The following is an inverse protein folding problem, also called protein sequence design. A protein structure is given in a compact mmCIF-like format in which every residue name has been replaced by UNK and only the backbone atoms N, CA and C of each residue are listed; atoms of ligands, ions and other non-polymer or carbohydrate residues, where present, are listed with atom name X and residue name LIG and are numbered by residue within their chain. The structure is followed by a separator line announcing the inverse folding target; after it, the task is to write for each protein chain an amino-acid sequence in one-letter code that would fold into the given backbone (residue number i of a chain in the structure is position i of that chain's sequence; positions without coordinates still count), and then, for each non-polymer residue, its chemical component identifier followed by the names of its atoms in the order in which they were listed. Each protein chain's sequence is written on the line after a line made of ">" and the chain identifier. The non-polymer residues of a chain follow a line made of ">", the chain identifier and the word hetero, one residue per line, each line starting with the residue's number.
data_IF_341956283932
#
_entry.id   IF_341956283932
#
_cell.length_a   1.000
_cell.length_b   1.000
_cell.length_c   1.000
_cell.angle_alpha   90.00
_cell.angle_beta   90.00
_cell.angle_gamma   90.00
#
_symmetry.space_group_name_H-M   'P 1'
#
loop_
_entity.id
_entity.type
_entity.pdbx_description
1 polymer ?
#
# COMPACT_ATOMS: atom_id res chain seq x y z
N UNK A 1 4.12 -14.60 3.23
CA UNK A 1 5.33 -13.45 4.86
C UNK A 1 5.09 -14.02 5.75
N UNK A 2 4.31 -12.53 5.77
CA UNK A 2 3.72 -12.15 7.38
C UNK A 2 2.78 -12.56 7.60
N UNK A 3 1.96 -12.89 7.15
CA UNK A 3 0.54 -13.91 7.72
C UNK A 3 0.97 -14.96 8.06
N UNK A 4 2.04 -16.24 7.17
CA UNK A 4 2.61 -17.51 7.47
C UNK A 4 3.52 -17.28 8.89
N UNK A 5 4.06 -16.26 8.65
CA UNK A 5 4.09 -16.38 10.40
C UNK A 5 3.66 -16.25 11.30
N UNK A 6 2.71 -15.05 11.27
CA UNK A 6 1.89 -14.79 12.51
C UNK A 6 1.16 -16.02 12.77
N UNK A 7 0.67 -16.68 11.76
CA UNK A 7 -0.43 -17.73 12.03
C UNK A 7 0.60 -19.32 12.78
N UNK A 8 2.15 -19.47 12.22
CA UNK A 8 3.00 -20.19 12.91
C UNK A 8 3.34 -19.81 14.15
N UNK A 9 3.57 -18.30 14.43
CA UNK A 9 4.15 -18.54 15.98
C UNK A 9 2.78 -17.91 16.97
N UNK A 10 1.40 -18.48 16.04
CA UNK A 10 0.15 -18.35 17.19
C UNK A 10 -0.15 -16.60 17.23
N UNK A 11 0.35 -15.63 16.91
CA UNK A 11 -0.05 -14.26 16.99
C UNK A 11 -1.47 -14.19 16.55
N UNK A 12 -1.84 -13.30 17.50
CA UNK A 12 -3.91 -12.97 17.06
C UNK A 12 -3.62 -11.41 16.94
N UNK A 13 -2.72 -10.95 16.17
CA UNK A 13 -2.35 -9.29 15.47
C UNK A 13 -3.12 -9.77 13.92
N UNK A 14 -3.72 -9.00 13.73
CA UNK A 14 -4.65 -8.78 12.09
C UNK A 14 -3.52 -7.97 11.24
N UNK A 15 -3.76 -9.01 9.91
CA UNK A 15 -2.51 -8.34 9.10
C UNK A 15 -3.78 -7.43 8.00
N UNK A 16 -3.48 -5.92 7.68
CA UNK A 16 -4.26 -5.62 6.45
C UNK A 16 -3.50 -4.93 6.13
N UNK A 17 -3.79 -5.24 4.26
CA UNK A 17 -2.71 -5.10 3.35
C UNK A 17 -3.88 -4.02 2.74
N UNK A 18 -2.74 -2.76 2.07
CA UNK A 18 -3.46 -2.08 1.09
C UNK A 18 -2.68 -2.57 -0.43
N UNK A 19 -3.63 -2.46 -1.08
CA UNK A 19 -3.15 -2.70 -2.56
C UNK A 19 -3.00 -1.44 -3.22
N UNK A 20 -1.80 -1.86 -4.03
CA UNK A 20 -1.77 -0.49 -4.58
C UNK A 20 -1.86 -0.48 -6.65
N UNK A 21 -2.28 -1.65 -6.56
CA UNK A 21 -2.68 -1.63 -7.77
C UNK A 21 -3.86 -2.45 -8.34
N UNK A 22 -3.83 -3.72 -7.52
CA UNK A 22 -4.37 -4.67 -8.07
C UNK A 22 -5.67 -4.75 -7.37
N UNK A 23 -7.16 -5.47 -7.86
CA UNK A 23 -8.39 -5.63 -7.15
C UNK A 23 -8.26 -6.42 -6.21
N UNK A 24 -8.87 -6.22 -4.76
CA UNK A 24 -8.99 -6.98 -3.87
C UNK A 24 -9.35 -8.46 -3.98
N UNK A 25 -9.74 -9.12 -4.72
CA UNK A 25 -10.05 -10.61 -5.31
C UNK A 25 -9.11 -11.54 -6.09
N UNK A 26 -8.37 -10.62 -6.89
CA UNK A 26 -6.83 -10.86 -7.22
C UNK A 26 -6.09 -11.11 -6.31
N UNK A 27 -5.81 -10.27 -5.51
CA UNK A 27 -4.68 -10.13 -4.25
C UNK A 27 -5.18 -11.14 -3.40
N UNK A 28 -6.58 -11.72 -2.73
CA UNK A 28 -6.29 -12.53 -2.18
C UNK A 28 -6.24 -13.57 -2.65
N UNK A 29 -6.76 -14.32 -3.53
CA UNK A 29 -6.14 -15.16 -4.27
C UNK A 29 -4.83 -15.58 -4.23
N UNK A 30 -4.65 -14.31 -4.77
CA UNK A 30 -2.40 -14.31 -5.21
C UNK A 30 -1.86 -14.66 -3.72
N UNK A 31 -2.09 -14.30 -2.79
CA UNK A 31 -1.89 -13.74 -1.40
C UNK A 31 -1.87 -15.15 -0.92
N UNK A 32 -3.11 -16.07 -1.02
CA UNK A 32 -3.26 -17.40 -0.21
C UNK A 32 -2.90 -18.54 -0.70
N UNK A 33 -2.62 -18.67 -2.09
CA UNK A 33 -1.90 -19.68 -2.95
C UNK A 33 -0.55 -19.17 -2.80
N UNK A 34 0.44 -18.25 -2.66
CA UNK A 34 1.72 -17.97 -1.93
C UNK A 34 1.86 -18.46 -0.59
N UNK A 35 1.09 -18.35 0.28
CA UNK A 35 0.61 -18.74 1.98
C UNK A 35 0.71 -19.73 1.94
N UNK A 36 0.06 -20.89 1.19
CA UNK A 36 -0.06 -22.16 1.18
C UNK A 36 1.38 -22.83 0.88
N UNK A 37 2.08 -22.45 -0.47
CA UNK A 37 3.14 -22.80 -0.93
C UNK A 37 4.16 -22.42 0.53
N UNK A 38 4.68 -20.98 0.81
CA UNK A 38 4.93 -21.31 1.84
C UNK A 38 5.30 -22.25 3.36
N UNK A 39 3.76 -22.19 3.81
CA UNK A 39 3.73 -22.88 4.91
C UNK A 39 3.59 -24.50 4.28
N UNK A 40 3.39 -24.95 3.37
CA UNK A 40 3.57 -26.12 2.88
C UNK A 40 5.73 -26.52 2.81
N UNK A 41 6.10 -25.61 2.71
CA UNK A 41 8.06 -25.47 2.42
C UNK A 41 8.45 -24.90 3.77
N UNK A 42 7.43 -24.63 4.76
CA UNK A 42 8.19 -24.44 5.73
C UNK A 42 7.39 -25.76 6.89
N UNK A 43 6.72 -26.48 6.71
CA UNK A 43 6.09 -27.42 7.23
C UNK A 43 4.72 -27.03 8.57
N UNK A 44 4.32 -26.25 8.71
CA UNK A 44 3.51 -25.39 9.18
C UNK A 44 1.51 -25.05 8.42
N UNK A 45 0.73 -24.97 9.28
CA UNK A 45 -0.19 -24.94 9.02
C UNK A 45 -0.60 -23.49 8.12
N UNK A 46 -1.40 -23.72 6.94
CA UNK A 46 -1.38 -22.56 6.08
C UNK A 46 -2.64 -21.22 6.67
N UNK A 47 -2.22 -20.13 6.70
CA UNK A 47 -3.30 -19.05 7.55
C UNK A 47 -4.50 -19.26 6.72
N UNK A 48 -5.31 -19.27 8.15
CA UNK A 48 -7.16 -19.55 7.31
C UNK A 48 -7.70 -18.53 6.21
N UNK A 49 -8.48 -18.64 5.05
CA UNK A 49 -8.81 -17.74 4.45
C UNK A 49 -9.03 -16.37 5.11
N UNK A 50 -10.00 -16.58 5.91
CA UNK A 50 -10.35 -15.08 6.68
C UNK A 50 -9.61 -14.13 6.98
N UNK A 51 -8.27 -14.84 7.29
CA UNK A 51 -6.99 -13.81 7.89
C UNK A 51 -6.66 -12.79 6.87
N UNK A 52 -6.75 -13.20 5.17
CA UNK A 52 -6.23 -12.53 3.56
C UNK A 52 -6.80 -11.50 3.76
N UNK A 53 -7.01 -10.08 4.52
CA UNK A 53 -7.28 -8.84 4.34
C UNK A 53 -6.82 -8.30 3.67
N UNK A 54 -7.44 -7.61 2.40
CA UNK A 54 -6.94 -7.15 1.33
C UNK A 54 -7.85 -5.72 1.22
N UNK A 55 -7.30 -4.55 0.81
CA UNK A 55 -8.22 -3.12 0.07
C UNK A 55 -7.30 -2.23 -0.92
N UNK A 56 -8.61 -2.63 -1.69
CA UNK A 56 -7.57 -1.32 -3.08
C UNK A 56 -8.49 -0.63 -2.94
N UNK A 57 -9.18 0.35 -2.49
CA UNK A 57 -10.08 1.36 -2.30
C UNK A 57 -9.03 2.80 -2.34
N UNK A 58 -7.25 2.52 -1.50
CA UNK A 58 -6.71 3.58 -1.88
C UNK A 58 -5.74 3.71 -3.13
N UNK A 59 -5.76 2.41 -4.01
CA UNK A 59 -5.56 2.14 -5.63
C UNK A 59 -5.56 4.06 -6.68
N UNK A 60 -6.39 3.84 -6.28
CA UNK A 60 -7.12 5.44 -7.27
C UNK A 60 -6.76 5.37 -9.01
N UNK A 61 -6.70 6.41 -9.62
CA UNK A 61 -6.46 6.22 -10.79
C UNK A 61 -5.30 5.04 -11.39
N UNK A 62 -4.58 4.45 -10.71
CA UNK A 62 -3.88 3.43 -10.98
C UNK A 62 -2.88 3.12 -10.36
N UNK A 63 -1.48 2.60 -10.81
CA UNK A 63 -0.21 2.14 -9.87
C UNK A 63 0.27 3.13 -10.77
N UNK A 64 1.00 3.50 -9.49
CA UNK A 64 2.24 4.54 -9.87
C UNK A 64 1.52 6.06 -9.62
N UNK A 65 0.66 6.00 -10.00
CA UNK A 65 -0.02 7.53 -10.17
C UNK A 65 -0.88 7.94 -8.80
N UNK A 66 -0.84 9.30 -8.80
CA UNK A 66 -0.85 10.07 -7.20
C UNK A 66 -2.51 9.67 -6.71
N UNK A 67 -2.73 9.91 -5.86
CA UNK A 67 -3.41 10.18 -5.21
C UNK A 67 -4.24 11.52 -3.84
N UNK A 68 -5.28 12.55 -3.67
CA UNK A 68 -4.80 12.96 -2.92
C UNK A 68 -4.84 12.50 -1.13
N UNK A 69 -5.56 11.68 -0.88
CA UNK A 69 -5.18 10.78 0.53
C UNK A 69 -3.58 10.49 0.83
N UNK A 70 -3.34 10.30 -0.43
CA UNK A 70 -1.74 9.33 -0.73
C UNK A 70 -0.54 10.67 -0.38
N UNK A 71 -1.17 12.32 -1.07
CA UNK A 71 -0.01 13.16 -1.09
C UNK A 71 -0.94 13.66 0.43
N UNK A 72 -1.38 13.71 0.82
CA UNK A 72 -1.81 14.36 2.35
C UNK A 72 -0.88 13.30 3.79
N UNK A 73 -0.92 11.90 3.10
CA UNK A 73 -0.11 10.80 4.20
C UNK A 73 1.31 11.14 3.95
N UNK A 74 1.66 11.56 3.00
CA UNK A 74 3.22 12.12 2.58
C UNK A 74 3.61 13.38 3.84
N UNK A 75 2.37 13.91 3.37
CA UNK A 75 3.05 15.50 4.10
C UNK A 75 2.82 15.24 5.54
N UNK A 76 1.86 14.92 6.16
CA UNK A 76 1.75 14.04 7.61
C UNK A 76 2.31 13.92 8.07
N UNK A 77 2.92 12.41 7.49
CA UNK A 77 3.93 11.62 8.30
C UNK A 77 5.44 12.46 8.52
N UNK A 78 5.90 13.27 7.32
CA UNK A 78 6.68 13.67 7.07
C UNK A 78 7.21 15.20 8.35
N UNK A 79 5.54 15.53 8.32
CA UNK A 79 5.87 16.92 9.16
C UNK A 79 5.32 16.43 9.98
N UNK A 80 5.12 15.62 10.96
CA UNK A 80 4.71 14.75 12.24
C UNK A 80 5.98 13.81 12.86
N UNK A 81 6.20 12.78 12.15
CA UNK A 81 6.96 11.31 12.80
C UNK A 81 8.48 11.90 11.89
N UNK A 82 8.44 13.06 10.76
CA UNK A 82 9.76 13.35 10.13
C UNK A 82 10.12 11.98 9.78
N UNK A 83 8.98 10.87 8.98
CA UNK A 83 8.81 9.82 7.73
C UNK A 83 9.03 10.51 6.56
N UNK A 84 9.67 9.83 5.61
CA UNK A 84 9.75 10.29 4.07
C UNK A 84 8.84 8.72 3.85
N UNK A 85 7.57 8.91 3.13
CA UNK A 85 6.81 7.88 2.37
C UNK A 85 6.85 8.28 1.14
N UNK A 86 7.10 7.24 0.12
CA UNK A 86 6.45 6.86 -1.40
C UNK A 86 5.49 7.40 -2.17
N UNK A 87 5.52 7.98 -3.12
CA UNK A 87 4.46 8.09 -3.48
C UNK A 87 3.65 6.74 -3.96
N UNK A 88 4.23 5.64 -4.65
CA UNK A 88 3.54 4.44 -5.07
C UNK A 88 2.84 3.30 -4.05
N UNK A 89 3.72 3.02 -3.19
CA UNK A 89 3.36 2.55 -2.27
C UNK A 89 3.69 2.39 -0.80
N UNK A 90 4.21 2.87 -0.06
CA UNK A 90 4.17 3.32 1.43
C UNK A 90 3.17 4.51 1.84
N UNK A 91 3.01 5.61 0.96
CA UNK A 91 2.39 6.63 0.56
C UNK A 91 0.60 6.53 0.71
N UNK A 92 0.25 5.11 -0.21
CA UNK A 92 -1.13 4.36 -0.61
C UNK A 92 -1.38 3.63 0.65
N UNK A 93 -0.56 2.63 1.24
CA UNK A 93 0.05 2.82 2.80
C UNK A 93 -0.76 3.02 3.98
N UNK A 94 0.34 4.20 3.72
CA UNK A 94 0.05 5.42 4.53
C UNK A 94 -1.76 6.32 5.03
N UNK A 95 -1.84 6.35 3.53
CA UNK A 95 -3.19 6.92 3.05
C UNK A 95 -4.81 6.04 3.72
N UNK A 96 -4.18 4.49 3.61
CA UNK A 96 -5.40 3.48 4.02
C UNK A 96 -5.24 3.70 5.57
N UNK A 97 -4.04 3.91 6.10
CA UNK A 97 -4.18 3.82 7.50
C UNK A 97 -4.65 4.98 8.16
N UNK A 98 -4.52 6.41 7.93
CA UNK A 98 -5.12 7.38 7.88
C UNK A 98 -6.68 7.39 8.01
N UNK A 99 -6.99 6.75 7.18
CA UNK A 99 -8.34 6.50 6.41
C UNK A 99 -9.17 5.50 7.61
N UNK A 100 -8.56 4.25 7.85
CA UNK A 100 -8.69 3.23 9.00
C UNK A 100 -9.05 3.99 10.21
N UNK A 101 -8.39 4.61 10.57
CA UNK A 101 -8.22 5.63 11.64
C UNK A 101 -9.23 6.06 11.98
N UNK A 102 -9.37 7.09 11.27
CA UNK A 102 -10.45 7.86 11.11
C UNK A 102 -12.17 7.44 10.68
N UNK A 103 -12.03 6.60 10.07
CA UNK A 103 -13.27 5.97 10.09
C UNK A 103 -13.90 5.18 11.51
N UNK A 104 -12.87 4.77 11.97
CA UNK A 104 -13.01 4.11 13.69
C UNK A 104 -13.43 2.40 13.24
N UNK A 105 -12.29 1.85 12.00
CA UNK A 105 -12.43 0.50 11.70
C UNK A 105 -11.38 0.30 12.61
N UNK A 106 -10.24 0.52 13.58
CA UNK A 106 -10.06 -0.01 14.64
C UNK A 106 -10.68 0.57 16.20
N UNK A 107 -10.84 -0.28 17.10
CA UNK A 107 -11.24 0.22 18.35
C UNK A 107 -10.46 0.52 18.60
N UNK A 108 -11.17 1.42 19.66
CA UNK A 108 -10.53 3.05 20.64
C UNK A 108 -9.68 2.07 21.76
N UNK A 109 -8.34 2.88 21.84
CA UNK A 109 -7.13 1.86 22.62
C UNK A 109 -6.28 0.63 21.81
N UNK A 110 -6.62 0.28 20.47
CA UNK A 110 -5.87 -0.34 19.81
C UNK A 110 -4.33 -0.13 19.44
N UNK A 111 -3.56 -0.85 19.39
CA UNK A 111 -1.79 -0.45 19.33
C UNK A 111 -2.05 -1.13 17.37
N UNK A 112 -1.82 -0.34 16.45
CA UNK A 112 -1.56 -0.37 15.18
C UNK A 112 -0.28 -0.69 14.82
N UNK A 113 0.53 -1.21 14.43
CA UNK A 113 1.79 -1.19 13.76
C UNK A 113 1.48 -0.89 12.33
N UNK A 114 2.33 0.09 11.89
CA UNK A 114 2.70 0.26 10.66
C UNK A 114 3.79 -0.06 10.10
N UNK A 115 3.81 -1.57 9.14
CA UNK A 115 5.13 -1.70 8.26
C UNK A 115 5.26 -0.66 6.97
N UNK A 116 6.12 0.18 7.35
CA UNK A 116 7.27 1.02 6.86
C UNK A 116 7.83 0.58 5.82
N UNK A 117 8.03 -0.67 4.56
CA UNK A 117 8.66 -1.31 3.49
C UNK A 117 9.45 -0.33 2.40
N UNK A 118 9.60 1.17 3.12
CA UNK A 118 10.80 1.35 2.33
C UNK A 118 10.22 2.57 1.23
N UNK A 119 10.80 2.76 -0.03
CA UNK A 119 10.78 3.17 -1.38
C UNK A 119 11.15 4.60 -1.75
N UNK A 120 11.45 5.60 -0.57
CA UNK A 120 11.03 6.84 -0.59
C UNK A 120 12.23 7.59 -1.82
N UNK A 121 13.54 6.92 -2.25
CA UNK A 121 14.28 7.29 -3.62
C UNK A 121 13.35 7.16 -4.34
N UNK A 122 11.96 6.68 -4.56
CA UNK A 122 11.40 7.15 -5.79
C UNK A 122 10.91 8.25 -5.88
N UNK A 123 11.00 9.18 -5.02
CA UNK A 123 10.22 10.47 -4.47
C UNK A 123 10.79 11.47 -5.33
N UNK A 124 12.40 11.41 -5.80
CA UNK A 124 13.25 11.88 -6.73
C UNK A 124 12.37 11.84 -8.58
N UNK A 125 11.40 10.96 -8.81
CA UNK A 125 10.97 10.89 -9.92
C UNK A 125 10.17 11.20 -10.39
N UNK A 126 9.10 12.14 -8.55
CA UNK A 126 7.84 13.23 -9.18
C UNK A 126 8.23 14.54 -8.66
N UNK A 127 9.27 14.98 -8.97
CA UNK A 127 10.73 16.19 -9.15
C UNK A 127 10.19 16.53 -10.56
N UNK A 128 10.13 18.07 -10.61
CA UNK A 128 9.95 19.06 -9.57
C UNK A 128 8.86 19.31 -9.15
N UNK A 129 7.63 18.71 -9.99
CA UNK A 129 6.03 19.16 -9.06
C UNK A 129 6.18 18.35 -7.90
N UNK A 130 6.43 19.53 -7.03
CA UNK A 130 5.80 18.72 -5.48
C UNK A 130 4.33 18.02 -5.42
N UNK A 131 4.38 17.24 -4.63
CA UNK A 131 3.07 16.11 -4.62
C UNK A 131 2.04 17.04 -3.52
N UNK A 132 2.83 17.78 -2.93
CA UNK A 132 1.82 19.04 -2.18
C UNK A 132 1.23 19.99 -3.36
N UNK A 133 1.28 19.97 -4.51
CA UNK A 133 1.12 20.90 -5.46
C UNK A 133 -0.05 20.63 -6.39
N UNK A 134 -0.58 19.27 -6.68
CA UNK A 134 -1.50 18.58 -6.54
C UNK A 134 -3.09 19.39 -6.45
N UNK A 135 -3.10 20.24 -5.31
CA UNK A 135 -4.04 20.87 -4.95
C UNK A 135 -4.54 21.90 -5.17
N UNK A 136 -3.81 22.44 -6.26
CA UNK A 136 -4.40 23.44 -7.37
C UNK A 136 -4.33 23.43 -8.39
N UNK A 137 -5.33 23.24 -9.15
CA UNK A 137 -5.69 23.57 -11.26
C UNK A 137 -5.07 22.87 -11.89
N UNK A 138 -6.30 22.87 -12.75
CA UNK A 138 -6.23 22.40 -14.10
C UNK A 138 -5.03 22.41 -14.61
N UNK A 139 -4.25 21.47 -15.22
CA UNK A 139 -2.67 21.59 -16.10
C UNK A 139 -2.91 20.49 -16.74
N UNK A 140 -3.36 20.96 -18.12
CA UNK A 140 -3.30 20.20 -19.71
C UNK A 140 -2.12 18.79 -19.33
N UNK A 141 -3.38 17.33 -19.53
CA UNK A 141 -2.01 16.76 -19.88
C UNK A 141 -1.96 16.73 -21.02
N UNK A 142 0.02 16.75 -21.37
CA UNK A 142 0.40 17.00 -22.67
C UNK A 142 0.54 15.70 -22.78
N UNK A 143 0.08 14.99 -24.04
CA UNK A 143 0.28 13.90 -23.87
C UNK A 143 1.82 13.00 -23.81
N UNK A 144 2.42 12.05 -23.12
CA UNK A 144 3.60 11.58 -23.20
C UNK A 144 3.40 10.37 -24.42
N UNK A 145 3.79 10.67 -25.62
CA UNK A 145 4.10 9.83 -26.41
C UNK A 145 4.20 8.30 -26.08
N UNK A 146 3.84 7.39 -26.66
CA UNK A 146 3.95 5.90 -27.22
C UNK A 146 5.46 5.97 -27.81
N UNK A 147 6.91 5.41 -27.28
CA UNK A 147 7.90 4.95 -27.50
C UNK A 147 7.21 3.31 -27.92
N UNK A 148 6.62 3.09 -28.38
CA UNK A 148 6.44 1.55 -29.55
C UNK A 148 8.02 1.06 -29.58
N UNK A 149 7.81 -0.10 -28.64
CA UNK A 149 9.70 -1.15 -29.01
C UNK A 149 9.18 -2.45 -30.06
N UNK A 150 9.04 -1.89 -31.12
CA UNK A 150 9.27 -2.22 -31.89
C UNK A 150 10.69 -3.26 -32.31
N UNK A 151 10.81 -4.42 -32.23
CA UNK A 151 11.77 -5.36 -32.69
C UNK A 151 13.13 -6.11 -32.52
N UNK A 152 13.92 -6.65 -31.38
CA UNK A 152 14.50 -7.91 -32.40
C UNK A 152 14.39 -9.14 -31.67
#
# INVERSE_FOLDING_TARGET
>A
GVLVGMTASRNPARVVGISTRQPTDFQRKHISSLAEKLAAFIKVPPPPAETVVVRDEYVGPGYSLPTDGMAEALTLFARTEGLLLDPVYSGKAAAGLIDLVRTGHFPEGSDVLFLHTGGAPSTYHYLPTPISTVQSGTASAEPQAKRARAAK
#
